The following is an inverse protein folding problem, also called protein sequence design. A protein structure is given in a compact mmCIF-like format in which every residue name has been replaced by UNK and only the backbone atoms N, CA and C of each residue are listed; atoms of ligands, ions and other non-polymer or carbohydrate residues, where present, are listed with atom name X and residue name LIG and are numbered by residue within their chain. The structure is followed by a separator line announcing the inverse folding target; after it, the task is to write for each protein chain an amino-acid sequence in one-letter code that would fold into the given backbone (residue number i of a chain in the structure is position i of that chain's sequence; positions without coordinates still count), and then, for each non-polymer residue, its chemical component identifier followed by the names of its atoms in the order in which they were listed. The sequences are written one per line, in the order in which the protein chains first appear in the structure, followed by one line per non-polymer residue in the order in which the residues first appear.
data_IF_897553675385
#
_entry.id   IF_897553675385
#
_cell.length_a   1.000
_cell.length_b   1.000
_cell.length_c   1.000
_cell.angle_alpha   90.00
_cell.angle_beta   90.00
_cell.angle_gamma   90.00
#
_symmetry.space_group_name_H-M   'P 1'
#
loop_
_entity.id
_entity.type
_entity.pdbx_description
1 polymer ?
#
# COMPACT_ATOMS: atom_id res chain seq x y z
N UNK A 1 -9.48 -16.75 20.48
CA UNK A 1 -9.51 -16.02 19.75
C UNK A 1 -9.90 -15.79 18.46
N UNK A 2 -10.51 -16.12 17.41
CA UNK A 2 -11.09 -16.76 16.21
C UNK A 2 -10.31 -15.54 15.08
N UNK A 3 -9.29 -15.37 14.76
CA UNK A 3 -9.13 -14.63 13.32
C UNK A 3 -8.96 -14.86 12.02
N UNK A 4 -9.74 -16.33 11.69
CA UNK A 4 -9.72 -16.83 10.45
C UNK A 4 -11.35 -16.35 9.96
N UNK A 5 -11.33 -15.31 8.65
CA UNK A 5 -12.09 -15.43 7.96
C UNK A 5 -13.25 -16.49 7.34
N UNK A 6 -14.27 -16.56 7.18
CA UNK A 6 -15.20 -17.78 6.78
C UNK A 6 -14.99 -17.82 4.68
N UNK A 7 -14.51 -16.92 4.42
CA UNK A 7 -13.80 -17.28 3.17
C UNK A 7 -15.55 -16.17 1.99
N UNK A 8 -16.18 -15.86 3.04
CA UNK A 8 -17.17 -15.40 1.93
C UNK A 8 -17.04 -14.08 1.31
N UNK A 9 -17.82 -13.25 0.62
CA UNK A 9 -18.01 -12.32 0.05
C UNK A 9 -17.89 -11.33 0.42
N UNK A 10 -18.32 -10.95 1.91
CA UNK A 10 -18.07 -10.05 3.06
C UNK A 10 -16.77 -10.41 3.74
N UNK A 11 -15.49 -10.94 3.30
CA UNK A 11 -14.52 -11.47 3.80
C UNK A 11 -13.65 -10.59 3.71
N UNK A 12 -13.26 -9.01 4.77
CA UNK A 12 -11.98 -8.30 4.12
C UNK A 12 -10.75 -9.20 4.15
N UNK A 13 -10.20 -9.21 2.99
CA UNK A 13 -8.64 -9.30 2.87
C UNK A 13 -7.88 -8.70 4.18
N UNK A 14 -7.94 -9.17 5.00
CA UNK A 14 -6.73 -8.62 6.06
C UNK A 14 -5.56 -9.13 5.95
N UNK A 15 -4.52 -8.67 5.14
CA UNK A 15 -3.62 -8.32 4.70
C UNK A 15 -2.63 -7.07 5.77
N UNK A 16 -0.97 -7.09 5.76
CA UNK A 16 -0.38 -6.53 5.82
C UNK A 16 0.29 -5.37 5.10
N UNK A 17 -0.29 -6.71 3.82
CA UNK A 17 0.38 -5.24 2.61
C UNK A 17 0.08 -4.44 1.90
N UNK A 18 0.56 -3.69 1.92
CA UNK A 18 0.70 -2.13 1.54
C UNK A 18 0.89 -1.87 0.00
N UNK A 19 0.18 -1.19 -1.14
CA UNK A 19 0.67 -1.33 -2.77
C UNK A 19 0.31 -0.03 -2.98
N UNK A 20 2.16 0.56 -3.27
CA UNK A 20 1.83 1.71 -4.31
C UNK A 20 1.28 2.19 -5.68
N UNK A 21 -0.03 2.73 -5.87
CA UNK A 21 0.02 2.69 -7.41
C UNK A 21 -0.69 3.83 -7.82
N UNK A 22 0.36 4.18 -8.82
CA UNK A 22 0.43 5.78 -9.60
C UNK A 22 -0.80 6.37 -10.29
N UNK A 23 -1.45 7.03 -10.90
CA UNK A 23 -2.24 7.51 -11.81
C UNK A 23 -2.35 6.83 -13.17
N UNK A 24 -0.73 6.05 -13.56
CA UNK A 24 -0.96 5.33 -14.80
C UNK A 24 -1.63 3.95 -14.43
N UNK A 25 -2.23 3.74 -13.03
CA UNK A 25 -2.02 2.47 -12.69
C UNK A 25 -0.82 1.58 -13.28
N UNK A 26 0.13 2.05 -12.68
CA UNK A 26 1.26 1.42 -12.59
C UNK A 26 1.78 0.60 -11.38
N UNK A 27 1.90 -0.17 -10.84
CA UNK A 27 2.49 -0.61 -9.19
C UNK A 27 4.07 -0.13 -8.93
N UNK A 28 4.00 0.89 -8.09
CA UNK A 28 5.06 1.69 -7.52
C UNK A 28 5.92 0.76 -7.03
N UNK A 29 5.28 0.33 -6.32
CA UNK A 29 6.19 -0.36 -5.10
C UNK A 29 4.87 -1.20 -3.87
N UNK A 30 5.60 -2.06 -2.86
CA UNK A 30 5.08 -3.04 -2.48
C UNK A 30 5.73 -2.85 -0.61
N UNK A 31 4.94 -2.60 0.30
CA UNK A 31 5.33 -2.65 1.70
C UNK A 31 4.46 -3.08 2.54
N UNK A 32 5.87 -3.86 3.60
CA UNK A 32 4.70 -4.23 4.79
C UNK A 32 4.15 -3.26 5.97
N UNK A 33 2.81 -3.36 5.86
CA UNK A 33 2.04 -1.84 6.88
C UNK A 33 2.49 -2.43 8.28
N UNK A 34 3.32 -3.38 9.19
CA UNK A 34 3.74 -4.14 10.14
C UNK A 34 5.02 -3.61 10.44
N UNK A 35 5.46 -2.75 9.58
CA UNK A 35 7.37 -3.25 9.34
C UNK A 35 6.91 -1.26 9.26
N UNK A 36 7.58 -0.72 10.41
CA UNK A 36 7.60 1.12 10.37
C UNK A 36 8.77 1.44 9.86
N UNK A 37 9.73 1.08 9.26
CA UNK A 37 10.65 0.95 8.53
C UNK A 37 9.80 1.56 6.96
N UNK A 38 9.17 0.25 6.47
CA UNK A 38 8.85 0.44 5.35
C UNK A 38 7.51 1.27 4.90
N UNK A 39 6.87 1.43 6.33
CA UNK A 39 5.69 2.52 6.19
C UNK A 39 6.63 4.09 5.58
N UNK A 40 7.73 4.24 6.65
CA UNK A 40 8.50 5.50 6.27
C UNK A 40 8.71 5.28 4.75
N UNK A 41 8.88 4.27 4.23
CA UNK A 41 9.48 4.22 3.03
C UNK A 41 8.41 4.64 1.93
N UNK A 42 7.46 4.19 1.88
CA UNK A 42 6.21 4.51 1.27
C UNK A 42 5.59 5.46 1.36
N UNK A 43 5.45 6.51 2.60
CA UNK A 43 5.21 7.85 2.75
C UNK A 43 6.09 8.86 1.73
N UNK A 44 7.31 8.79 2.10
CA UNK A 44 8.27 9.55 1.07
C UNK A 44 8.25 9.09 -0.50
N UNK A 45 8.13 7.79 -0.49
CA UNK A 45 7.88 7.59 -2.01
C UNK A 45 6.57 8.17 -2.97
N UNK A 46 5.36 8.21 -1.18
CA UNK A 46 4.32 8.86 -2.15
C UNK A 46 4.79 10.16 -2.26
N UNK A 47 5.47 11.03 -2.04
CA UNK A 47 6.07 12.60 -2.11
C UNK A 47 6.52 12.79 -2.80
N UNK A 48 7.70 11.15 -3.51
CA UNK A 48 8.47 11.72 -4.50
C UNK A 48 7.51 11.69 -5.61
N UNK A 49 6.12 10.84 -5.78
CA UNK A 49 5.63 10.53 -6.60
C UNK A 49 4.72 11.90 -6.84
N UNK A 50 4.18 12.20 -6.20
CA UNK A 50 3.68 13.72 -6.59
C UNK A 50 4.68 14.53 -6.68
N UNK A 51 6.05 14.98 -6.76
CA UNK A 51 6.83 16.02 -7.04
C UNK A 51 6.80 15.12 -8.52
N UNK A 52 7.03 14.20 -8.80
CA UNK A 52 6.98 13.64 -10.29
C UNK A 52 5.93 14.09 -11.27
N UNK A 53 5.00 14.13 -10.60
CA UNK A 53 3.62 15.12 -11.39
C UNK A 53 3.28 16.30 -11.38
N UNK A 54 3.96 17.19 -10.73
CA UNK A 54 3.89 18.51 -10.44
C UNK A 54 5.09 19.25 -11.16
N UNK A 55 6.01 18.47 -11.67
CA UNK A 55 6.62 18.89 -13.17
C UNK A 55 5.95 19.15 -14.09
N UNK A 56 5.97 20.62 -15.00
CA UNK A 56 5.59 20.64 -15.65
C UNK A 56 6.02 19.96 -17.08
#
# INVERSE_FOLDING_TARGET
VTTEGEGDEHDFIHTENLILIDKGKRIRGFYDGTDAEDVDRLIKEVEILKKEYSKP
#
